data_IF_023801137876
#
_entry.id   IF_023801137876
#
_cell.length_a   1.000
_cell.length_b   1.000
_cell.length_c   1.000
_cell.angle_alpha   90.00
_cell.angle_beta   90.00
_cell.angle_gamma   90.00
#
_symmetry.space_group_name_H-M   'P 1'
#
loop_
_entity.id
_entity.type
_entity.pdbx_description
1 polymer ?
#
# COMPACT_ATOMS: atom_id res chain seq x y z
N UNK A 1 10.42 -14.42 -26.81
CA UNK A 1 9.29 -14.26 -25.56
C UNK A 1 9.35 -13.98 -24.56
N UNK A 2 10.51 -12.93 -23.69
CA UNK A 2 10.12 -13.12 -22.36
C UNK A 2 9.11 -13.29 -21.93
N UNK A 3 9.06 -14.67 -21.10
CA UNK A 3 7.75 -14.70 -20.03
C UNK A 3 7.97 -14.20 -18.64
N UNK A 4 7.28 -13.19 -18.72
CA UNK A 4 6.80 -11.85 -17.88
C UNK A 4 5.92 -13.05 -16.72
N UNK A 5 6.63 -13.69 -15.76
CA UNK A 5 6.41 -13.97 -14.92
C UNK A 5 5.04 -12.82 -14.45
N UNK A 6 3.73 -12.73 -13.99
CA UNK A 6 2.98 -11.97 -13.52
C UNK A 6 3.69 -11.04 -12.18
N UNK A 7 4.19 -9.87 -11.88
CA UNK A 7 4.08 -9.45 -10.95
C UNK A 7 3.41 -9.29 -9.87
N UNK A 8 3.19 -10.09 -8.94
CA UNK A 8 2.57 -10.38 -7.52
C UNK A 8 2.43 -8.95 -7.08
N UNK A 9 1.19 -8.60 -7.22
CA UNK A 9 0.93 -7.21 -6.28
C UNK A 9 0.83 -7.74 -4.42
N UNK A 10 1.13 -6.59 -3.98
CA UNK A 10 1.23 -6.75 -2.33
C UNK A 10 0.26 -5.82 -2.06
N UNK A 11 -1.21 -5.78 -1.59
CA UNK A 11 -1.83 -4.80 -0.81
C UNK A 11 -1.78 -4.74 0.42
N UNK A 12 -1.96 -3.92 1.44
CA UNK A 12 -2.65 -3.82 2.84
C UNK A 12 -3.92 -3.33 2.87
N UNK A 13 -4.47 -4.28 3.74
CA UNK A 13 -6.47 -4.18 4.06
C UNK A 13 -6.09 -2.82 3.80
N UNK A 14 -5.53 -1.56 4.42
CA UNK A 14 -5.66 -0.37 5.14
C UNK A 14 -5.41 0.51 4.00
N UNK A 15 -4.71 -0.02 2.84
CA UNK A 15 -4.74 0.83 1.37
C UNK A 15 -5.86 0.72 0.69
N UNK A 16 -6.33 -0.86 0.68
CA UNK A 16 -7.75 -1.55 0.56
C UNK A 16 -8.68 -0.30 0.35
N UNK A 17 -8.84 -0.41 2.12
CA UNK A 17 -9.86 0.52 2.64
C UNK A 17 -9.83 1.97 2.41
N UNK A 18 -8.51 2.49 2.33
CA UNK A 18 -8.38 4.02 2.12
C UNK A 18 -9.21 4.25 0.66
N UNK A 19 -8.22 3.86 -0.76
CA UNK A 19 -8.77 3.25 -1.99
C UNK A 19 -10.63 3.33 -1.87
N UNK A 20 -10.81 2.36 -1.77
CA UNK A 20 -11.93 2.06 -2.31
C UNK A 20 -12.96 3.19 -1.67
N UNK A 21 -12.77 3.85 0.41
CA UNK A 21 -13.65 4.97 0.79
C UNK A 21 -13.26 6.01 0.50
N UNK A 22 -11.89 6.39 -0.76
CA UNK A 22 -11.63 7.45 -1.53
C UNK A 22 -12.40 7.60 -2.94
N UNK A 23 -12.76 6.41 -3.37
CA UNK A 23 -13.50 6.07 -4.96
C UNK A 23 -14.76 6.20 -4.29
N UNK A 24 -15.65 5.45 -3.37
CA UNK A 24 -16.74 5.27 -3.35
C UNK A 24 -17.19 7.01 -2.75
N UNK A 25 -16.71 7.70 -2.12
CA UNK A 25 -16.77 8.96 -1.70
C UNK A 25 -17.21 9.85 -2.74
N UNK A 26 -15.94 9.90 -3.52
CA UNK A 26 -15.95 10.60 -5.34
C UNK A 26 -16.90 10.47 -6.27
N UNK A 27 -17.04 9.23 -6.20
CA UNK A 27 -18.29 8.38 -7.24
C UNK A 27 -18.61 7.86 -6.74
N UNK A 28 -19.84 7.50 -7.43
CA UNK A 28 -21.15 6.62 -7.08
C UNK A 28 -20.68 5.10 -7.12
N UNK A 29 -21.03 4.47 -6.09
CA UNK A 29 -20.05 2.78 -5.49
C UNK A 29 -19.91 2.52 -6.25
N UNK A 30 -20.30 2.00 -7.19
CA UNK A 30 -19.75 1.58 -8.74
C UNK A 30 -18.82 0.87 -8.89
N UNK A 31 -17.56 1.97 -9.07
CA UNK A 31 -16.08 2.07 -9.40
C UNK A 31 -15.27 1.23 -8.02
N UNK A 32 -15.64 1.90 -6.96
CA UNK A 32 -15.52 1.42 -5.55
C UNK A 32 -15.81 -0.15 -5.43
N UNK A 33 -16.39 -0.90 -5.70
CA UNK A 33 -16.82 -2.18 -5.49
C UNK A 33 -15.58 -2.99 -6.83
N UNK A 34 -15.47 -2.15 -7.89
CA UNK A 34 -14.47 -3.08 -8.94
C UNK A 34 -13.05 -2.48 -8.17
N UNK A 35 -12.77 -1.51 -7.84
CA UNK A 35 -11.71 -1.94 -7.11
C UNK A 35 -11.30 -2.63 -5.78
N UNK A 36 -12.75 -3.01 -4.95
CA UNK A 36 -12.54 -3.77 -4.25
C UNK A 36 -12.08 -5.56 -4.45
N UNK A 37 -12.91 -5.26 -5.67
CA UNK A 37 -12.94 -6.47 -6.36
C UNK A 37 -11.70 -7.25 -6.59
N UNK A 38 -10.95 -6.41 -7.31
CA UNK A 38 -9.35 -5.93 -8.19
C UNK A 38 -8.60 -6.64 -6.81
N UNK A 39 -8.55 -5.98 -6.06
CA UNK A 39 -7.61 -6.44 -5.02
C UNK A 39 -7.67 -7.42 -4.08
N UNK A 40 -9.04 -8.46 -4.42
CA UNK A 40 -9.07 -9.61 -3.83
C UNK A 40 -9.12 -10.63 -5.07
N UNK A 41 -9.02 -10.35 -6.19
CA UNK A 41 -8.52 -11.13 -7.26
C UNK A 41 -7.05 -11.36 -7.61
N UNK A 42 -6.39 -10.02 -7.55
CA UNK A 42 -5.46 -9.92 -8.82
C UNK A 42 -4.38 -9.05 -7.72
N UNK A 43 -4.47 -9.55 -6.46
CA UNK A 43 -3.24 -9.30 -5.52
C UNK A 43 -3.41 -10.12 -3.97
N UNK A 44 -2.01 -9.63 -3.56
CA UNK A 44 -1.98 -10.56 -2.04
C UNK A 44 -2.71 -9.41 -1.07
N UNK A 45 -3.36 -9.77 -0.56
CA UNK A 45 -3.69 -8.53 0.45
C UNK A 45 -3.27 -9.29 1.95
N UNK A 46 -2.71 -8.15 2.41
CA UNK A 46 -2.11 -8.68 3.42
C UNK A 46 -3.09 -7.54 5.12
N UNK A 47 -3.39 -8.26 5.64
CA UNK A 47 -4.77 -7.64 6.80
C UNK A 47 -3.00 -7.12 7.82
N UNK A 48 -3.45 -5.91 8.13
CA UNK A 48 -2.79 -5.12 9.09
C UNK A 48 -2.82 -5.79 10.86
N UNK A 49 -1.92 -6.24 11.08
CA UNK A 49 -2.29 -6.94 12.76
C UNK A 49 -1.42 -6.09 13.36
N UNK A 50 -1.88 -6.32 15.31
CA UNK A 50 -1.43 -5.16 16.06
C UNK A 50 0.51 -5.08 15.47
N UNK A 51 1.60 -5.97 15.38
CA UNK A 51 2.95 -5.93 15.70
C UNK A 51 3.70 -5.29 14.37
N UNK A 52 2.38 -4.92 12.90
CA UNK A 52 3.03 -4.43 11.95
C UNK A 52 2.59 -3.14 11.96
N UNK A 53 1.03 -2.74 13.06
CA UNK A 53 0.91 -1.40 13.32
C UNK A 53 1.70 -0.45 14.05
N UNK A 54 2.14 -1.49 14.97
CA UNK A 54 2.98 -1.01 15.83
C UNK A 54 4.39 -0.46 15.19
N UNK A 55 4.88 -0.98 14.15
CA UNK A 55 6.28 -1.11 13.12
C UNK A 55 5.59 0.39 12.69
N UNK A 56 4.79 0.25 11.85
CA UNK A 56 3.79 1.57 11.35
C UNK A 56 4.25 2.58 11.95
N UNK A 57 3.61 2.91 13.18
CA UNK A 57 4.02 3.95 14.30
C UNK A 57 5.75 4.34 14.27
N UNK A 58 6.51 3.35 14.19
CA UNK A 58 7.52 3.56 14.26
C UNK A 58 8.17 4.51 12.65
N UNK A 59 7.42 3.98 11.79
CA UNK A 59 8.04 5.37 10.68
C UNK A 59 7.25 6.78 10.50
N UNK A 60 6.20 6.52 10.99
CA UNK A 60 5.45 7.54 11.40
C UNK A 60 6.23 8.39 11.72
N UNK A 61 6.68 8.37 13.21
CA UNK A 61 7.40 9.42 13.97
C UNK A 61 8.67 9.60 13.30
N UNK A 62 9.09 8.45 12.50
CA UNK A 62 10.86 8.77 11.72
C UNK A 62 10.06 9.69 10.31
N UNK A 63 8.61 10.11 9.73
CA UNK A 63 8.77 11.03 8.53
C UNK A 63 8.13 11.86 9.71
N UNK A 64 7.96 12.07 10.87
CA UNK A 64 6.84 13.50 11.30
C UNK A 64 5.23 13.37 11.61
N UNK A 65 5.38 12.44 11.19
CA UNK A 65 3.35 12.15 10.43
C UNK A 65 3.26 13.09 8.98
N UNK A 66 4.42 12.78 8.19
CA UNK A 66 4.21 13.02 6.83
C UNK A 66 3.79 11.85 5.73
N UNK A 67 3.77 11.03 6.71
CA UNK A 67 3.30 9.80 5.70
C UNK A 67 1.77 9.49 6.41
N UNK A 68 0.65 8.81 5.89
CA UNK A 68 -0.33 8.22 6.42
C UNK A 68 0.37 7.17 6.97
N UNK A 69 -0.71 6.64 8.14
CA UNK A 69 -0.08 5.31 8.69
C UNK A 69 -0.64 3.97 7.57
N UNK A 70 -1.21 4.08 7.04
CA UNK A 70 -1.51 3.23 5.96
C UNK A 70 0.59 3.32 4.85
N UNK A 71 0.35 4.85 4.44
CA UNK A 71 1.72 4.55 3.86
C UNK A 71 3.33 4.25 4.96
N UNK A 72 2.91 4.13 5.68
CA UNK A 72 3.91 3.49 7.01
C UNK A 72 3.54 2.10 7.03
N UNK A 73 2.45 1.75 7.24
CA UNK A 73 1.89 0.03 7.23
C UNK A 73 2.70 -0.74 6.20
N UNK A 74 2.33 -0.02 4.95
CA UNK A 74 2.99 -0.49 3.58
C UNK A 74 4.51 -0.09 3.52
N UNK A 75 5.21 0.55 4.68
CA UNK A 75 6.84 0.48 4.51
C UNK A 75 7.52 -0.65 5.41
N UNK A 76 6.34 -0.95 6.19
CA UNK A 76 6.71 -1.67 7.54
C UNK A 76 6.89 -3.22 6.79
N UNK A 77 5.71 -3.45 5.95
CA UNK A 77 5.46 -4.66 5.11
C UNK A 77 6.49 -4.89 4.55
N UNK A 78 6.96 -4.13 3.57
CA UNK A 78 7.63 -4.12 2.88
C UNK A 78 9.16 -4.06 3.65
N UNK A 79 9.64 -3.73 4.50
CA UNK A 79 10.82 -4.28 5.06
C UNK A 79 10.75 -5.43 5.82
N UNK A 80 9.90 -6.09 6.31
CA UNK A 80 9.35 -7.36 6.79
C UNK A 80 9.58 -8.49 5.43
N UNK A 81 8.91 -8.07 4.51
CA UNK A 81 8.71 -9.13 3.18
C UNK A 81 10.33 -8.72 2.52
N UNK A 82 11.02 -8.06 2.47
CA UNK A 82 12.37 -7.30 2.06
C UNK A 82 12.22 -6.98 0.27
N UNK A 83 11.12 -6.62 -0.09
CA UNK A 83 10.23 -5.71 -1.24
C UNK A 83 11.09 -4.25 -0.89
N UNK A 84 11.81 -3.75 -2.23
CA UNK A 84 11.97 -2.53 -2.32
C UNK A 84 11.49 -1.93 -3.28
N UNK A 85 10.43 -2.09 -4.05
CA UNK A 85 9.53 -2.01 -5.18
C UNK A 85 8.10 -1.28 -4.90
N UNK A 86 7.82 -0.11 -5.03
CA UNK A 86 6.60 0.51 -4.43
C UNK A 86 5.92 1.11 -5.96
N UNK A 87 4.48 0.69 -6.14
CA UNK A 87 3.84 2.05 -7.05
C UNK A 87 2.81 3.32 -5.98
N UNK A 88 3.77 4.41 -5.85
CA UNK A 88 3.49 5.19 -5.07
C UNK A 88 2.58 6.15 -5.96
N UNK A 89 1.33 6.54 -4.98
CA UNK A 89 0.49 8.07 -6.38
C UNK A 89 1.10 9.27 -5.20
N UNK A 90 1.67 8.87 -4.03
CA UNK A 90 2.03 10.05 -3.67
C UNK A 90 3.38 10.47 -3.61
N UNK A 91 3.99 11.86 -3.51
CA UNK A 91 4.90 12.55 -3.45
C UNK A 91 5.74 12.16 -2.18
N UNK A 92 4.87 12.42 -1.11
CA UNK A 92 5.76 11.93 0.38
C UNK A 92 6.85 10.82 0.94
N UNK A 93 6.39 9.80 -0.38
CA UNK A 93 7.13 8.09 -0.60
C UNK A 93 8.64 9.15 -1.16
N UNK A 94 8.92 9.96 -1.55
CA UNK A 94 10.36 10.47 -2.04
C UNK A 94 10.95 10.96 -0.70
N UNK A 95 10.54 10.71 0.64
CA UNK A 95 11.48 10.92 2.23
C UNK A 95 11.93 9.62 2.45
N UNK A 96 10.93 8.63 1.61
CA UNK A 96 11.77 7.22 2.29
C UNK A 96 12.75 6.52 1.27
N UNK A 97 14.06 6.40 2.28
CA UNK A 97 15.27 6.47 1.32
C UNK A 97 15.85 5.15 1.02
N UNK A 98 14.42 3.84 1.18
CA UNK A 98 14.75 2.83 1.26
C UNK A 98 14.21 1.76 0.12
N UNK A 99 13.54 3.04 -0.92
CA UNK A 99 12.24 2.59 -1.61
C UNK A 99 12.98 2.89 -3.32
N UNK A 100 12.47 2.40 -4.06
CA UNK A 100 12.06 2.07 -5.41
C UNK A 100 11.13 2.30 -5.81
N UNK A 101 10.80 3.42 -6.59
CA UNK A 101 9.40 3.81 -7.05
C UNK A 101 9.01 3.27 -8.68
N UNK A 102 7.87 2.57 -8.87
CA UNK A 102 7.59 2.57 -10.38
C UNK A 102 6.91 2.77 -10.50
N UNK A 103 7.15 3.60 -11.73
CA UNK A 103 6.46 4.62 -12.62
C UNK A 103 5.70 3.79 -13.85
#
# INVERSE_FOLDING_TARGET
MKNEVPQEFLVSDLVAAEVVTIIGSRRVGRPAQVLHQYFLDECEVEFVREALLREAMVHDLRYDGGLSIADCASLALMSRRGIRRIVPFDRDFDRARDVQRIH
#
